data_IF_345725580688
#
_entry.id   IF_345725580688
#
_cell.length_a   1.000
_cell.length_b   1.000
_cell.length_c   1.000
_cell.angle_alpha   90.00
_cell.angle_beta   90.00
_cell.angle_gamma   90.00
#
_symmetry.space_group_name_H-M   'P 1'
#
loop_
_entity.id
_entity.type
_entity.pdbx_description
1 polymer ?
#
# COMPACT_ATOMS: atom_id res chain seq x y z
N UNK A 1 -2.90 -8.98 -12.81
CA UNK A 1 -1.34 -8.05 -13.70
C UNK A 1 -0.49 -8.31 -12.16
N UNK A 2 1.07 -7.55 -12.56
CA UNK A 2 1.46 -7.47 -10.93
C UNK A 2 1.27 -6.54 -10.51
N UNK A 3 1.24 -4.94 -11.45
CA UNK A 3 -0.04 -3.83 -10.21
C UNK A 3 -0.77 -4.48 -9.27
N UNK A 4 -1.28 -5.50 -9.46
CA UNK A 4 -2.62 -5.53 -8.22
C UNK A 4 -2.04 -6.62 -7.23
N UNK A 5 -0.22 -7.08 -7.18
CA UNK A 5 0.66 -7.24 -6.59
C UNK A 5 1.13 -6.25 -5.82
N UNK A 6 0.99 -5.04 -6.50
CA UNK A 6 2.14 -4.02 -6.10
C UNK A 6 1.50 -3.35 -4.82
N UNK A 7 2.29 -3.37 -3.77
CA UNK A 7 2.89 -3.01 -2.56
C UNK A 7 3.61 -1.47 -2.04
N UNK A 8 2.84 -0.96 -1.68
CA UNK A 8 3.12 0.44 -0.42
C UNK A 8 3.94 0.24 0.00
N UNK A 9 4.12 -0.61 0.52
CA UNK A 9 5.54 -1.04 1.34
C UNK A 9 6.62 -1.08 0.85
N UNK A 10 7.03 -1.04 -0.45
CA UNK A 10 7.66 -1.39 -1.28
C UNK A 10 8.30 -0.29 -2.10
N UNK A 11 9.27 0.94 -1.61
CA UNK A 11 9.25 1.73 -2.61
C UNK A 11 9.64 1.56 -4.16
N UNK A 12 10.22 0.64 -4.18
CA UNK A 12 10.88 0.05 -5.19
C UNK A 12 9.53 -0.14 -6.77
N UNK A 13 8.90 -0.92 -6.42
CA UNK A 13 7.97 -0.87 -6.62
C UNK A 13 6.56 -0.06 -7.30
N UNK A 14 6.87 1.29 -6.12
CA UNK A 14 5.97 2.85 -6.62
C UNK A 14 6.40 3.15 -7.57
N UNK A 15 7.46 3.77 -7.75
CA UNK A 15 8.55 4.12 -9.19
C UNK A 15 8.11 3.61 -10.60
N UNK A 16 7.25 2.46 -10.55
CA UNK A 16 6.84 1.73 -12.49
C UNK A 16 5.57 2.15 -12.44
N UNK A 17 4.87 3.05 -11.02
CA UNK A 17 3.25 2.57 -10.91
C UNK A 17 3.04 4.44 -10.78
N UNK A 18 4.39 5.27 -11.26
CA UNK A 18 3.71 6.76 -11.24
C UNK A 18 2.70 7.08 -9.86
N UNK A 19 2.14 6.02 -8.61
CA UNK A 19 1.68 6.68 -7.63
C UNK A 19 2.27 6.90 -6.82
N UNK A 20 2.09 8.57 -6.19
CA UNK A 20 2.85 9.30 -5.10
C UNK A 20 2.87 7.96 -3.98
N UNK A 21 3.94 8.08 -3.90
CA UNK A 21 4.50 7.11 -2.49
C UNK A 21 4.56 7.47 -1.44
N UNK A 22 3.62 6.48 -0.53
CA UNK A 22 3.43 7.55 0.58
C UNK A 22 3.82 5.78 1.47
N UNK A 23 4.65 5.86 3.04
CA UNK A 23 4.58 4.55 3.45
C UNK A 23 2.94 4.14 3.55
N UNK A 24 3.43 2.81 4.24
CA UNK A 24 2.01 2.43 4.45
C UNK A 24 1.36 2.43 5.35
N UNK A 25 1.95 3.13 6.54
CA UNK A 25 1.38 4.15 8.18
C UNK A 25 0.93 5.22 7.46
N UNK A 26 1.93 6.08 6.61
CA UNK A 26 1.14 7.43 6.76
C UNK A 26 -0.26 6.97 5.72
N UNK A 27 -0.31 6.36 4.92
CA UNK A 27 -1.64 6.29 4.07
C UNK A 27 -2.57 5.93 5.20
N UNK A 28 -2.06 4.81 6.23
CA UNK A 28 -3.55 4.45 7.06
C UNK A 28 -3.49 5.10 7.72
N UNK A 29 -2.89 6.31 8.17
CA UNK A 29 -3.30 7.07 9.32
C UNK A 29 -4.06 8.50 8.65
N UNK A 30 -3.66 8.86 7.56
CA UNK A 30 -4.65 9.58 6.71
C UNK A 30 -5.34 9.38 6.27
N UNK A 31 -5.82 8.18 5.29
CA UNK A 31 -6.93 8.09 4.53
C UNK A 31 -7.73 7.01 5.34
N UNK A 32 -7.37 6.58 6.09
CA UNK A 32 -8.69 5.62 7.44
C UNK A 32 -8.45 5.99 8.56
N UNK A 33 -7.77 7.21 9.09
CA UNK A 33 -7.86 7.49 10.31
C UNK A 33 -7.08 5.91 11.21
N UNK A 34 -6.85 5.32 11.16
CA UNK A 34 -5.60 4.47 11.29
C UNK A 34 -4.80 4.96 12.50
N UNK A 35 -4.41 3.77 13.37
CA UNK A 35 -3.38 4.01 14.86
C UNK A 35 -1.96 3.88 14.09
N UNK A 36 -1.99 2.85 13.23
CA UNK A 36 -0.88 2.92 12.13
C UNK A 36 -1.41 1.83 10.93
N UNK A 37 0.03 1.63 10.01
CA UNK A 37 -0.03 1.01 8.72
C UNK A 37 1.23 -0.11 8.82
N UNK A 38 0.84 -0.96 8.86
CA UNK A 38 2.04 -2.08 8.70
C UNK A 38 2.14 -2.75 7.37
N UNK A 39 3.40 -3.07 7.30
CA UNK A 39 3.37 -3.69 5.99
C UNK A 39 3.92 -5.49 6.32
N UNK A 40 2.91 -6.30 5.70
CA UNK A 40 3.03 -7.95 6.17
C UNK A 40 3.62 -8.27 4.74
N UNK A 41 4.42 -9.57 5.00
CA UNK A 41 4.68 -10.12 3.52
C UNK A 41 3.36 -10.96 2.77
N UNK A 42 3.62 -10.79 2.09
CA UNK A 42 2.13 -11.02 0.69
C UNK A 42 2.98 -11.49 -0.67
N UNK A 43 3.28 -12.48 -0.23
CA UNK A 43 4.32 -12.81 -1.60
C UNK A 43 3.26 -12.63 -3.00
N UNK A 44 3.96 -12.19 -4.27
CA UNK A 44 3.11 -11.36 -5.19
C UNK A 44 2.56 -13.37 -5.65
N UNK A 45 1.39 -13.78 -6.04
CA UNK A 45 0.79 -14.67 -6.90
C UNK A 45 0.80 -14.52 -8.52
N UNK A 46 0.93 -13.39 -8.42
CA UNK A 46 1.25 -13.19 -10.50
C UNK A 46 2.53 -13.00 -10.87
N UNK A 47 3.07 -12.63 -9.84
CA UNK A 47 4.89 -12.01 -10.13
C UNK A 47 6.24 -12.35 -9.24
N UNK A 48 5.58 -14.07 -8.33
CA UNK A 48 6.58 -14.50 -7.50
C UNK A 48 8.31 -13.73 -8.27
N UNK A 49 8.47 -13.85 -8.95
CA UNK A 49 10.03 -13.76 -9.61
C UNK A 49 10.73 -12.60 -9.19
N UNK A 50 9.90 -11.28 -9.81
CA UNK A 50 9.67 -9.85 -9.98
C UNK A 50 9.57 -9.12 -8.72
N UNK A 51 8.82 -10.12 -7.63
CA UNK A 51 7.97 -9.11 -6.45
C UNK A 51 8.76 -9.99 -5.58
N UNK A 52 10.10 -10.55 -5.24
CA UNK A 52 10.80 -11.57 -4.38
C UNK A 52 9.99 -10.91 -2.70
N UNK A 53 10.18 -9.67 -2.32
CA UNK A 53 9.43 -9.15 -1.61
C UNK A 53 8.63 -8.55 -1.21
N UNK A 54 7.62 -8.95 -1.92
CA UNK A 54 6.12 -7.84 -2.08
C UNK A 54 5.11 -8.39 -0.85
N UNK A 55 5.32 -7.04 -0.08
CA UNK A 55 4.35 -6.40 1.46
C UNK A 55 3.49 -5.44 0.92
N UNK A 56 1.96 -6.30 1.15
CA UNK A 56 0.68 -5.80 1.52
C UNK A 56 0.71 -4.52 2.47
N UNK A 57 0.16 -3.62 2.18
CA UNK A 57 -0.10 -2.63 3.91
C UNK A 57 -1.49 -2.93 4.03
N UNK A 58 -1.62 -2.97 5.50
CA UNK A 58 -2.79 -3.72 6.47
C UNK A 58 -2.86 -1.95 7.09
N UNK A 59 -3.68 -1.19 7.15
CA UNK A 59 -4.23 -0.40 8.59
C UNK A 59 -4.95 -0.93 9.59
N UNK A 60 -4.03 -1.15 10.67
CA UNK A 60 -4.22 -1.42 12.34
C UNK A 60 -5.57 -0.28 12.73
N UNK A 61 -6.50 -0.34 13.30
CA UNK A 61 -7.56 0.07 13.92
C UNK A 61 -8.16 1.14 12.86
N UNK A 62 -8.26 0.87 11.49
CA UNK A 62 -9.16 2.08 10.72
C UNK A 62 -10.24 2.62 11.30
N UNK A 63 -10.29 3.55 11.99
CA UNK A 63 -11.45 4.53 12.44
C UNK A 63 -12.46 4.39 11.29
N UNK A 64 -12.17 5.14 9.94
CA UNK A 64 -12.87 5.39 8.73
C UNK A 64 -12.93 4.27 7.91
N UNK A 65 -13.51 4.59 6.75
CA UNK A 65 -13.61 4.14 5.35
C UNK A 65 -12.76 5.04 4.83
N UNK A 66 -11.91 4.58 3.71
CA UNK A 66 -10.86 4.88 2.80
C UNK A 66 -11.38 6.49 2.37
N UNK A 67 -10.90 7.92 2.78
CA UNK A 67 -10.67 9.41 2.49
C UNK A 67 -10.98 9.48 0.91
N UNK A 68 -12.05 9.23 -0.01
CA UNK A 68 -11.98 9.34 -1.09
C UNK A 68 -12.44 10.91 -1.31
N UNK A 69 -12.26 11.93 -0.39
CA UNK A 69 -12.33 13.20 -0.85
C UNK A 69 -10.85 14.05 -0.48
N UNK A 70 -9.41 13.06 -0.11
CA UNK A 70 -8.09 12.89 -0.58
C UNK A 70 -7.64 12.58 -1.82
N UNK A 71 -7.21 13.70 -3.09
CA UNK A 71 -6.80 12.45 -4.02
C UNK A 71 -5.36 11.70 -3.54
N UNK A 72 -4.67 12.04 -2.63
CA UNK A 72 -3.76 11.08 -2.47
C UNK A 72 -4.35 9.84 -1.41
N UNK A 73 -5.75 9.31 -0.89
CA UNK A 73 -5.81 8.63 -1.19
C UNK A 73 -6.73 7.48 -2.71
N UNK A 74 -6.73 7.96 -3.56
CA UNK A 74 -7.00 7.67 -4.53
C UNK A 74 -6.49 6.33 -5.28
N UNK A 75 -4.78 6.32 -4.67
CA UNK A 75 -4.12 5.24 -5.35
C UNK A 75 -4.56 3.90 -4.68
#
# INVERSE_FOLDING_TARGET
GCFEDWSRCSPSTASATGVLWRSCDSYCKVCFKADRGECYDSPSLNCPHRLPNNKQCRCINARTAKDNRNPTCWA
#
